data_IF_637541019241
#
_entry.id   IF_637541019241
#
_cell.length_a   1.000
_cell.length_b   1.000
_cell.length_c   1.000
_cell.angle_alpha   90.00
_cell.angle_beta   90.00
_cell.angle_gamma   90.00
#
_symmetry.space_group_name_H-M   'P 1'
#
loop_
_entity.id
_entity.type
_entity.pdbx_description
1 polymer ?
#
# COMPACT_ATOMS: atom_id res chain seq x y z
N UNK A 1 -18.31 -32.30 -54.83
CA UNK A 1 -18.51 -31.46 -53.38
C UNK A 1 -17.64 -30.44 -53.24
N UNK A 2 -15.92 -30.27 -52.97
CA UNK A 2 -15.43 -29.21 -52.26
C UNK A 2 -15.25 -28.14 -53.42
N UNK A 3 -15.06 -28.49 -54.78
CA UNK A 3 -14.88 -27.36 -55.83
C UNK A 3 -16.10 -26.39 -55.60
N UNK A 4 -17.27 -27.03 -55.83
CA UNK A 4 -18.90 -26.57 -55.54
C UNK A 4 -18.81 -25.19 -54.43
N UNK A 5 -18.47 -26.09 -53.18
CA UNK A 5 -18.33 -25.24 -51.89
C UNK A 5 -18.07 -24.41 -52.66
N UNK A 6 -16.43 -24.45 -53.15
CA UNK A 6 -15.57 -23.27 -53.51
C UNK A 6 -16.17 -21.94 -54.12
N UNK A 7 -16.25 -22.90 -55.05
CA UNK A 7 -16.83 -21.79 -56.04
C UNK A 7 -17.93 -20.94 -55.50
N UNK A 8 -19.19 -21.31 -54.96
CA UNK A 8 -20.03 -20.84 -54.19
C UNK A 8 -19.51 -19.57 -53.18
N UNK A 9 -18.54 -20.28 -52.68
CA UNK A 9 -18.05 -19.40 -51.43
C UNK A 9 -17.17 -17.91 -52.16
N UNK A 10 -16.64 -18.14 -53.15
CA UNK A 10 -15.60 -16.69 -53.74
C UNK A 10 -17.06 -16.20 -54.81
N UNK A 11 -18.19 -16.71 -55.56
CA UNK A 11 -19.02 -16.17 -55.83
C UNK A 11 -19.94 -15.22 -54.62
N UNK A 12 -20.28 -15.15 -53.61
CA UNK A 12 -20.61 -15.11 -52.14
C UNK A 12 -19.85 -13.61 -52.26
N UNK A 13 -18.24 -13.99 -51.97
CA UNK A 13 -17.51 -12.94 -51.61
C UNK A 13 -17.68 -11.72 -52.92
N UNK A 14 -17.33 -12.48 -54.27
CA UNK A 14 -17.28 -11.40 -55.07
C UNK A 14 -18.90 -10.46 -55.20
N UNK A 15 -20.02 -11.11 -54.95
CA UNK A 15 -21.01 -10.12 -54.77
C UNK A 15 -21.27 -9.59 -53.56
N UNK A 16 -20.60 -9.39 -52.43
CA UNK A 16 -20.67 -8.65 -51.57
C UNK A 16 -19.43 -7.62 -51.52
N UNK A 17 -18.36 -8.21 -52.36
CA UNK A 17 -17.67 -6.81 -52.75
C UNK A 17 -18.41 -6.28 -53.67
N UNK A 18 -18.84 -6.38 -54.79
CA UNK A 18 -19.49 -5.56 -56.07
C UNK A 18 -20.17 -4.70 -55.34
N UNK A 19 -21.69 -5.39 -54.35
CA UNK A 19 -22.21 -4.65 -53.98
C UNK A 19 -21.83 -3.54 -52.61
N UNK A 20 -20.33 -3.60 -52.09
CA UNK A 20 -19.86 -2.79 -51.41
C UNK A 20 -19.33 -1.74 -52.24
N UNK A 21 -19.01 -2.10 -53.57
CA UNK A 21 -18.22 -0.72 -54.38
C UNK A 21 -19.47 -0.17 -55.02
N UNK A 22 -20.58 -0.43 -55.37
CA UNK A 22 -21.55 0.15 -55.69
C UNK A 22 -22.17 0.92 -54.80
N UNK A 23 -22.21 0.74 -53.58
CA UNK A 23 -22.51 1.67 -52.38
C UNK A 23 -21.50 2.77 -52.55
N UNK A 24 -20.24 2.33 -51.73
CA UNK A 24 -19.81 3.66 -52.06
C UNK A 24 -19.37 4.46 -53.06
N UNK A 25 -19.41 4.01 -54.22
CA UNK A 25 -19.68 4.69 -55.80
C UNK A 25 -20.92 5.88 -55.59
N UNK A 26 -22.40 5.00 -55.44
CA UNK A 26 -23.53 6.00 -54.83
C UNK A 26 -23.13 6.96 -53.94
N UNK A 27 -22.97 6.70 -52.86
CA UNK A 27 -22.33 7.58 -51.17
C UNK A 27 -20.75 8.74 -51.92
N UNK A 28 -20.45 8.36 -53.05
CA UNK A 28 -19.20 9.50 -53.07
C UNK A 28 -20.25 10.19 -54.43
N UNK A 29 -21.06 9.95 -55.00
CA UNK A 29 -21.90 10.77 -56.14
C UNK A 29 -22.70 11.29 -55.33
N UNK A 30 -23.80 10.70 -54.44
CA UNK A 30 -24.56 11.85 -53.13
C UNK A 30 -23.62 12.76 -52.43
N UNK A 31 -22.73 12.57 -51.96
CA UNK A 31 -21.56 13.77 -51.06
C UNK A 31 -21.19 14.74 -52.38
N UNK A 32 -20.58 14.32 -53.70
CA UNK A 32 -20.16 15.29 -54.56
C UNK A 32 -21.43 16.48 -54.70
N UNK A 33 -22.86 16.03 -55.16
CA UNK A 33 -24.28 16.39 -55.41
C UNK A 33 -24.13 17.49 -54.18
N UNK A 34 -23.95 17.10 -52.98
CA UNK A 34 -24.35 17.74 -51.59
C UNK A 34 -23.12 19.05 -51.68
N UNK A 35 -22.39 18.71 -52.14
CA UNK A 35 -21.00 19.99 -51.91
C UNK A 35 -21.11 20.48 -52.53
N UNK A 36 -21.28 20.27 -54.33
CA UNK A 36 -21.89 21.42 -55.56
C UNK A 36 -22.81 22.43 -55.38
N UNK A 37 -24.50 21.34 -54.06
CA UNK A 37 -25.44 22.40 -53.75
C UNK A 37 -24.91 23.19 -52.63
N UNK A 38 -24.14 22.97 -51.81
CA UNK A 38 -23.90 23.91 -50.41
C UNK A 38 -22.93 24.63 -51.15
N UNK A 39 -22.11 24.69 -52.23
CA UNK A 39 -21.24 25.94 -52.61
C UNK A 39 -19.72 25.52 -52.11
N UNK A 40 -19.70 24.46 -51.52
CA UNK A 40 -18.32 23.96 -50.54
C UNK A 40 -17.29 23.12 -51.84
N UNK A 41 -16.04 23.40 -51.33
CA UNK A 41 -14.91 23.08 -51.83
C UNK A 41 -14.70 21.96 -52.08
N UNK A 42 -15.07 21.42 -53.56
CA UNK A 42 -14.82 20.04 -53.92
C UNK A 42 -13.60 19.47 -53.55
N UNK A 43 -12.77 19.05 -52.77
CA UNK A 43 -11.52 18.25 -52.48
C UNK A 43 -11.63 16.41 -52.33
N UNK A 44 -10.81 16.03 -52.41
CA UNK A 44 -10.76 14.61 -52.28
C UNK A 44 -11.49 14.54 -50.71
N UNK A 45 -10.59 15.56 -49.68
CA UNK A 45 -10.85 15.60 -48.15
C UNK A 45 -12.25 15.36 -48.12
N UNK A 46 -12.77 16.49 -48.54
CA UNK A 46 -14.48 16.46 -48.03
C UNK A 46 -15.39 16.04 -48.77
N UNK A 47 -14.86 15.40 -49.98
CA UNK A 47 -15.69 14.16 -50.90
C UNK A 47 -15.38 12.57 -49.86
N UNK A 48 -14.46 12.47 -49.38
CA UNK A 48 -14.20 11.01 -48.58
C UNK A 48 -14.98 11.45 -47.24
N UNK A 49 -14.91 12.86 -46.56
CA UNK A 49 -15.49 12.75 -44.92
C UNK A 49 -16.69 12.51 -45.36
N UNK A 50 -18.00 13.50 -46.51
CA UNK A 50 -19.09 13.80 -46.80
C UNK A 50 -20.02 12.08 -47.64
N UNK A 51 -18.98 11.39 -47.79
CA UNK A 51 -19.49 10.25 -48.60
C UNK A 51 -18.84 8.90 -47.68
N UNK A 52 -18.48 9.10 -46.53
CA UNK A 52 -18.02 8.56 -45.43
C UNK A 52 -16.93 7.08 -45.59
N UNK A 53 -16.25 7.60 -46.92
CA UNK A 53 -15.18 6.50 -47.91
C UNK A 53 -13.69 7.04 -47.20
N UNK A 54 -13.06 6.12 -47.17
CA UNK A 54 -11.46 6.22 -47.21
C UNK A 54 -10.68 7.65 -48.07
N UNK A 55 -9.98 8.43 -47.97
CA UNK A 55 -9.09 8.68 -48.83
C UNK A 55 -8.63 8.16 -49.79
N UNK A 56 -8.16 6.71 -49.35
CA UNK A 56 -7.24 5.56 -50.49
C UNK A 56 -8.16 4.92 -51.55
N UNK A 57 -9.75 4.44 -50.74
CA UNK A 57 -10.46 4.58 -51.63
C UNK A 57 -10.45 5.14 -52.90
N UNK A 58 -10.88 6.71 -53.09
CA UNK A 58 -11.06 7.37 -54.20
C UNK A 58 -9.73 7.59 -54.67
N UNK A 59 -8.61 7.16 -54.30
CA UNK A 59 -7.62 7.20 -55.40
C UNK A 59 -7.27 5.48 -56.03
N UNK A 60 -7.72 4.52 -55.16
CA UNK A 60 -7.87 3.22 -55.81
C UNK A 60 -8.56 3.28 -57.72
N UNK A 61 -9.71 4.00 -57.55
CA UNK A 61 -10.43 4.17 -58.82
C UNK A 61 -10.17 5.27 -59.39
N UNK A 62 -9.60 5.48 -60.65
CA UNK A 62 -9.01 6.35 -61.59
C UNK A 62 -10.40 7.11 -62.18
N UNK A 63 -11.60 6.69 -62.05
CA UNK A 63 -12.66 7.46 -62.66
C UNK A 63 -13.09 8.33 -61.63
N UNK A 64 -13.32 7.91 -60.12
CA UNK A 64 -13.55 8.76 -58.73
C UNK A 64 -12.26 10.28 -58.84
N UNK A 65 -11.16 9.62 -59.09
CA UNK A 65 -10.00 10.70 -59.12
C UNK A 65 -10.07 11.17 -59.90
N UNK A 66 -10.55 11.30 -61.25
CA UNK A 66 -10.42 12.08 -62.26
C UNK A 66 -11.62 12.97 -62.59
N UNK A 67 -13.03 12.37 -61.89
CA UNK A 67 -14.12 13.00 -61.89
C UNK A 67 -14.17 13.95 -60.42
N UNK A 68 -13.56 13.63 -59.35
CA UNK A 68 -13.29 14.79 -58.75
C UNK A 68 -12.24 15.82 -59.44
N UNK A 69 -11.27 15.46 -59.77
CA UNK A 69 -10.37 16.65 -60.41
C UNK A 69 -11.16 17.60 -61.25
N UNK A 70 -11.73 16.67 -62.46
CA UNK A 70 -12.33 17.62 -62.99
C UNK A 70 -13.62 18.81 -62.65
N UNK A 71 -14.42 17.82 -61.57
CA UNK A 71 -15.44 18.98 -60.68
C UNK A 71 -14.50 20.21 -59.80
N UNK A 72 -13.75 19.68 -59.23
CA UNK A 72 -12.41 20.45 -58.61
C UNK A 72 -12.11 21.60 -59.59
N UNK A 73 -11.65 21.60 -60.96
CA UNK A 73 -10.76 22.50 -61.80
C UNK A 73 -12.25 23.10 -62.24
N UNK A 74 -13.45 23.01 -62.71
CA UNK A 74 -14.70 23.66 -62.76
C UNK A 74 -15.08 24.51 -62.01
N UNK A 75 -15.08 24.13 -60.38
CA UNK A 75 -15.18 24.85 -59.78
C UNK A 75 -14.34 26.13 -59.67
N UNK A 76 -13.21 25.56 -59.92
CA UNK A 76 -12.06 26.74 -60.21
C UNK A 76 -12.56 28.05 -61.14
N UNK A 77 -12.71 27.15 -62.30
CA UNK A 77 -12.92 28.18 -63.29
C UNK A 77 -14.10 28.78 -63.13
N UNK A 78 -15.55 28.57 -62.57
CA UNK A 78 -16.81 28.97 -62.55
C UNK A 78 -16.48 30.31 -61.65
N UNK A 79 -15.66 30.73 -60.73
CA UNK A 79 -15.14 32.16 -60.02
C UNK A 79 -16.02 32.77 -59.23
N UNK A 80 -16.81 30.99 -58.33
CA UNK A 80 -17.79 30.82 -57.42
C UNK A 80 -16.98 31.39 -55.88
N UNK A 81 -17.24 32.48 -55.46
CA UNK A 81 -16.08 32.76 -54.65
C UNK A 81 -16.56 31.82 -53.32
N UNK A 82 -15.67 30.76 -53.04
CA UNK A 82 -16.03 30.02 -51.50
C UNK A 82 -15.62 30.89 -50.47
N UNK A 83 -16.73 31.38 -49.54
CA UNK A 83 -17.01 32.43 -48.62
C UNK A 83 -14.90 31.79 -47.79
N UNK A 84 -14.37 32.93 -47.79
CA UNK A 84 -13.33 32.89 -47.15
C UNK A 84 -13.50 32.97 -45.86
N UNK A 85 -12.70 32.37 -44.67
CA UNK A 85 -13.13 31.89 -43.58
C UNK A 85 -13.27 34.04 -42.57
N UNK A 86 -14.26 34.16 -42.32
CA UNK A 86 -14.30 35.58 -41.70
C UNK A 86 -13.06 35.76 -40.55
N UNK A 87 -12.74 36.67 -40.60
CA UNK A 87 -11.49 36.80 -39.49
C UNK A 87 -11.67 36.83 -38.50
N UNK A 88 -13.07 36.86 -38.06
CA UNK A 88 -13.65 36.54 -36.18
C UNK A 88 -13.83 34.78 -36.33
N UNK A 89 -13.68 33.87 -37.35
CA UNK A 89 -13.31 32.39 -37.55
C UNK A 89 -12.22 32.24 -37.03
N UNK A 90 -10.80 33.05 -37.71
CA UNK A 90 -9.48 33.07 -37.60
C UNK A 90 -9.49 33.19 -36.02
N UNK A 91 -9.62 34.68 -35.59
CA UNK A 91 -9.92 34.69 -34.48
C UNK A 91 -10.12 33.42 -33.14
N UNK A 92 -11.40 33.38 -33.57
CA UNK A 92 -11.77 32.04 -32.80
C UNK A 92 -10.80 30.88 -32.43
N UNK A 93 -10.01 30.00 -33.94
CA UNK A 93 -9.39 29.03 -33.92
C UNK A 93 -7.94 29.40 -33.36
N UNK A 94 -7.57 31.03 -33.29
CA UNK A 94 -6.22 31.38 -32.99
C UNK A 94 -6.30 31.50 -31.30
N UNK A 95 -7.90 32.06 -30.95
CA UNK A 95 -7.86 31.95 -29.31
C UNK A 95 -7.80 30.57 -28.73
N UNK A 96 -8.69 29.50 -29.61
CA UNK A 96 -8.16 27.89 -28.92
C UNK A 96 -7.13 27.64 -28.87
N UNK A 97 -6.39 27.75 -29.70
CA UNK A 97 -4.99 27.35 -30.07
C UNK A 97 -4.32 27.54 -29.09
N UNK A 98 -4.35 28.96 -28.93
CA UNK A 98 -4.14 29.48 -27.66
C UNK A 98 -3.79 29.00 -26.00
N UNK A 99 -5.26 28.87 -25.75
CA UNK A 99 -5.28 28.38 -24.76
C UNK A 99 -5.11 27.02 -24.41
N UNK A 100 -4.79 26.39 -25.98
CA UNK A 100 -4.84 24.91 -25.58
C UNK A 100 -3.40 24.52 -25.50
N UNK A 101 -2.22 25.86 -26.22
CA UNK A 101 -0.58 25.58 -25.91
C UNK A 101 -0.78 26.04 -24.15
N UNK A 102 -1.28 26.37 -23.73
CA UNK A 102 -1.53 27.41 -22.64
C UNK A 102 -1.64 26.27 -21.55
N UNK A 103 -2.69 25.54 -22.05
CA UNK A 103 -3.21 23.67 -21.09
C UNK A 103 -1.74 22.74 -21.14
N UNK A 104 -1.12 22.69 -21.96
CA UNK A 104 0.13 22.07 -22.28
C UNK A 104 1.21 22.47 -21.69
N UNK A 105 1.44 23.44 -21.89
CA UNK A 105 2.19 24.16 -21.14
C UNK A 105 2.49 23.92 -19.49
N UNK A 106 0.92 24.07 -18.90
CA UNK A 106 0.72 23.54 -17.72
C UNK A 106 1.03 21.97 -17.06
N UNK A 107 0.51 21.37 -18.01
CA UNK A 107 0.64 20.04 -17.51
C UNK A 107 1.99 19.56 -18.00
N UNK A 108 3.19 20.23 -18.78
CA UNK A 108 4.27 19.46 -19.01
C UNK A 108 4.88 20.28 -17.49
N UNK A 109 4.51 21.32 -17.06
CA UNK A 109 4.93 21.97 -15.44
C UNK A 109 4.44 21.57 -14.48
N UNK A 110 3.92 20.93 -14.67
CA UNK A 110 2.73 19.48 -13.72
C UNK A 110 4.19 18.41 -14.44
N UNK A 111 3.80 17.81 -14.97
CA UNK A 111 4.63 16.48 -15.19
C UNK A 111 6.65 16.32 -14.65
N UNK A 112 6.90 17.88 -15.10
CA UNK A 112 8.14 17.99 -14.83
C UNK A 112 8.22 17.88 -13.31
N UNK A 113 7.16 18.70 -12.87
CA UNK A 113 7.53 18.34 -11.06
C UNK A 113 7.30 17.53 -10.03
N UNK A 114 6.75 16.77 -10.94
CA UNK A 114 5.99 14.97 -10.43
C UNK A 114 7.03 14.35 -10.86
N UNK A 115 7.83 14.03 -11.80
CA UNK A 115 9.06 13.38 -12.17
C UNK A 115 10.19 13.90 -11.17
N UNK A 116 10.33 15.20 -10.84
CA UNK A 116 11.60 15.58 -9.97
C UNK A 116 10.97 15.35 -8.14
N UNK A 117 9.97 15.34 -7.86
CA UNK A 117 9.73 14.48 -6.90
C UNK A 117 9.70 13.14 -6.98
N UNK A 118 9.05 12.53 -7.81
CA UNK A 118 9.52 10.48 -7.75
C UNK A 118 11.17 10.75 -7.80
N UNK A 119 11.50 11.37 -8.95
CA UNK A 119 13.21 10.79 -8.66
C UNK A 119 14.06 11.48 -7.35
N UNK A 120 13.60 12.93 -6.71
CA UNK A 120 13.71 12.47 -5.18
C UNK A 120 13.47 11.52 -4.35
N UNK A 121 12.36 10.67 -4.64
CA UNK A 121 11.97 9.57 -3.40
C UNK A 121 12.58 8.28 -3.86
N UNK A 122 13.33 8.01 -5.29
CA UNK A 122 13.40 7.31 -5.69
C UNK A 122 15.18 7.10 -5.23
N UNK A 123 16.05 8.07 -5.24
CA UNK A 123 17.24 8.53 -4.55
C UNK A 123 17.34 7.91 -3.21
N UNK A 124 16.07 8.43 -2.27
CA UNK A 124 15.88 8.37 -0.76
C UNK A 124 15.86 6.90 -0.14
N UNK A 125 14.88 5.80 -1.60
CA UNK A 125 14.88 4.80 -1.45
C UNK A 125 16.48 3.99 -1.64
N UNK A 126 17.27 4.65 -2.55
CA UNK A 126 18.58 3.96 -2.96
C UNK A 126 19.37 3.92 -1.52
N UNK A 127 19.44 5.03 -0.88
CA UNK A 127 19.87 5.41 0.48
C UNK A 127 19.30 4.43 1.64
N UNK A 128 18.04 4.31 1.53
CA UNK A 128 17.72 3.31 2.73
C UNK A 128 17.97 1.79 2.14
N UNK A 129 17.85 1.30 0.80
CA UNK A 129 18.40 0.02 0.36
C UNK A 129 20.06 -0.14 0.51
N UNK A 130 21.00 0.93 0.41
CA UNK A 130 21.83 0.74 0.82
C UNK A 130 22.25 0.68 2.45
N UNK A 131 21.61 1.24 3.64
CA UNK A 131 21.81 0.90 4.53
C UNK A 131 20.75 -0.57 5.24
N UNK A 132 20.40 -0.54 4.69
CA UNK A 132 19.67 -2.31 4.65
C UNK A 132 20.30 -3.05 4.10
N UNK A 133 21.50 -2.98 3.05
CA UNK A 133 22.22 -4.12 2.68
C UNK A 133 23.49 -3.92 3.74
N UNK A 134 23.99 -2.80 4.47
CA UNK A 134 25.26 -2.69 5.24
C UNK A 134 24.57 -3.87 6.85
N UNK A 135 23.15 -3.43 6.74
CA UNK A 135 22.44 -3.98 8.24
C UNK A 135 23.06 -5.55 7.97
N UNK A 136 22.18 -6.14 6.83
CA UNK A 136 22.00 -7.47 6.84
C UNK A 136 23.52 -8.23 6.77
N UNK A 137 24.90 -7.30 6.39
CA UNK A 137 25.82 -7.86 5.73
C UNK A 137 26.46 -7.74 7.32
N UNK A 138 26.36 -7.04 8.47
CA UNK A 138 26.60 -6.58 9.73
C UNK A 138 26.10 -7.91 10.21
N UNK A 139 24.89 -8.17 10.26
CA UNK A 139 24.05 -9.13 11.01
C UNK A 139 24.27 -10.56 10.39
N UNK A 140 24.93 -10.60 9.33
CA UNK A 140 25.60 -12.50 8.72
C UNK A 140 26.66 -12.60 9.39
N UNK A 141 27.97 -11.54 9.70
CA UNK A 141 28.63 -11.35 10.47
C UNK A 141 28.60 -11.68 12.15
N UNK A 142 27.67 -10.63 12.57
CA UNK A 142 27.59 -11.49 13.80
C UNK A 142 26.58 -12.84 14.14
N UNK A 143 26.09 -13.84 13.12
CA UNK A 143 25.51 -14.53 12.93
C UNK A 143 26.77 -16.00 12.56
N UNK A 144 27.31 -15.50 12.01
CA UNK A 144 28.59 -16.28 11.50
C UNK A 144 29.57 -16.33 13.28
N UNK A 145 29.45 -15.11 14.27
CA UNK A 145 30.42 -15.10 14.72
C UNK A 145 29.94 -16.24 15.85
N UNK A 146 28.60 -16.37 15.91
CA UNK A 146 27.42 -16.81 16.96
C UNK A 146 27.47 -18.18 16.42
N UNK A 147 26.96 -18.77 15.73
CA UNK A 147 27.78 -20.07 15.25
C UNK A 147 29.29 -20.58 15.10
N UNK A 148 30.15 -20.13 15.15
CA UNK A 148 31.61 -20.13 15.66
C UNK A 148 31.73 -19.99 17.21
N UNK A 149 31.49 -19.23 18.01
CA UNK A 149 31.54 -19.71 19.51
C UNK A 149 30.75 -21.09 19.74
N UNK A 150 29.18 -21.22 19.33
CA UNK A 150 28.52 -21.76 19.37
C UNK A 150 29.33 -23.74 19.46
N UNK A 151 30.05 -23.51 18.04
CA UNK A 151 30.80 -24.64 17.78
C UNK A 151 31.85 -25.06 18.87
N UNK A 152 32.46 -24.06 18.95
CA UNK A 152 33.70 -24.22 20.07
C UNK A 152 33.02 -24.18 21.31
N UNK A 153 32.07 -24.27 21.93
CA UNK A 153 31.64 -24.51 23.37
C UNK A 153 30.83 -25.99 23.45
N UNK A 154 30.53 -26.36 21.88
CA UNK A 154 30.41 -27.76 22.01
C UNK A 154 31.80 -28.76 21.59
N UNK A 155 33.00 -28.13 21.39
CA UNK A 155 33.64 -29.00 21.56
C UNK A 155 34.79 -28.67 22.78
N UNK A 156 34.48 -28.10 23.51
CA UNK A 156 34.70 -27.55 25.03
C UNK A 156 33.89 -28.46 25.82
N UNK A 157 32.66 -28.61 25.49
CA UNK A 157 32.01 -29.56 26.25
C UNK A 157 32.15 -30.96 26.17
N UNK A 158 32.60 -31.49 24.72
CA UNK A 158 33.38 -32.37 24.65
C UNK A 158 34.03 -33.07 25.40
N UNK A 159 35.39 -32.26 24.85
CA UNK A 159 36.61 -32.24 25.74
C UNK A 159 36.33 -32.58 27.18
N UNK A 160 36.02 -31.49 27.53
CA UNK A 160 35.26 -32.28 29.41
C UNK A 160 34.24 -33.55 29.66
N UNK A 161 33.38 -33.96 29.05
CA UNK A 161 33.33 -35.19 28.74
C UNK A 161 34.06 -36.22 28.61
N UNK A 162 34.92 -35.85 27.82
CA UNK A 162 36.12 -36.97 27.71
C UNK A 162 37.02 -37.23 28.69
N UNK A 163 37.76 -35.86 29.47
CA UNK A 163 38.26 -36.03 30.52
C UNK A 163 37.59 -36.86 31.97
N UNK A 164 36.01 -36.31 31.87
CA UNK A 164 35.59 -37.07 33.09
C UNK A 164 35.26 -38.42 32.50
N UNK A 165 34.95 -38.86 31.10
CA UNK A 165 35.26 -40.35 31.45
C UNK A 165 36.74 -40.77 31.71
N UNK A 166 38.13 -40.52 31.59
CA UNK A 166 39.24 -40.62 31.82
C UNK A 166 39.21 -40.39 33.33
N UNK A 167 38.51 -39.76 33.99
CA UNK A 167 39.09 -39.88 35.59
C UNK A 167 38.32 -40.96 36.14
N UNK A 168 37.58 -41.44 35.40
CA UNK A 168 36.98 -43.32 36.20
C UNK A 168 37.82 -44.47 36.48
N UNK A 169 38.70 -44.09 36.47
CA UNK A 169 40.18 -45.10 37.14
C UNK A 169 39.59 -44.79 38.62
N UNK A 170 38.44 -45.59 39.50
CA UNK A 170 38.65 -45.63 40.75
C UNK A 170 39.13 -44.85 42.00
N UNK A 171 38.13 -44.01 42.52
CA UNK A 171 37.89 -44.35 44.25
C UNK A 171 36.66 -44.37 44.43
N UNK A 172 36.80 -45.44 45.32
CA UNK A 172 35.11 -45.70 46.00
C UNK A 172 34.97 -44.60 46.91
N UNK A 173 33.89 -43.77 47.11
CA UNK A 173 34.10 -43.10 48.64
C UNK A 173 32.19 -42.94 48.36
N UNK A 174 32.25 -44.00 49.82
CA UNK A 174 30.96 -44.29 50.64
C UNK A 174 29.66 -42.88 50.43
N UNK A 175 28.56 -43.87 50.50
CA UNK A 175 27.38 -43.10 50.44
C UNK A 175 27.51 -42.48 51.68
N UNK A 176 27.78 -40.65 51.36
CA UNK A 176 27.54 -39.68 52.79
C UNK A 176 26.44 -38.74 51.95
N UNK A 177 24.93 -38.68 52.79
CA UNK A 177 24.20 -37.68 52.69
C UNK A 177 24.53 -36.55 51.94
N UNK A 178 24.61 -36.22 50.97
CA UNK A 178 25.18 -35.00 50.46
C UNK A 178 24.19 -34.14 50.78
N UNK A 179 23.93 -33.20 51.98
CA UNK A 179 23.53 -31.86 52.38
C UNK A 179 24.03 -30.83 51.16
N UNK A 180 23.39 -30.68 50.55
CA UNK A 180 23.16 -29.17 49.87
C UNK A 180 24.39 -28.10 49.92
N UNK A 181 25.36 -27.51 49.04
CA UNK A 181 26.05 -26.66 49.84
C UNK A 181 25.10 -25.38 50.21
N UNK A 182 25.17 -24.68 50.92
CA UNK A 182 24.33 -23.93 51.61
C UNK A 182 24.92 -22.73 51.18
N UNK A 183 24.44 -22.30 49.82
CA UNK A 183 24.81 -20.99 49.14
C UNK A 183 24.39 -19.86 49.71
N UNK A 184 25.25 -18.93 50.11
CA UNK A 184 24.58 -17.51 50.74
C UNK A 184 23.61 -16.81 49.96
N UNK A 185 22.64 -15.72 50.59
CA UNK A 185 22.21 -15.31 50.36
C UNK A 185 22.48 -14.31 48.76
N UNK A 186 22.16 -13.90 48.47
CA UNK A 186 22.78 -13.24 46.67
C UNK A 186 22.31 -12.11 47.46
N UNK A 187 23.86 -10.87 47.50
CA UNK A 187 24.54 -9.69 47.66
C UNK A 187 23.11 -8.34 47.18
N UNK A 188 22.74 -9.08 46.04
CA UNK A 188 21.47 -7.99 45.24
C UNK A 188 20.40 -8.46 46.43
N UNK A 189 20.10 -9.58 46.33
CA UNK A 189 18.66 -9.68 47.13
C UNK A 189 18.66 -8.90 48.53
N UNK A 190 19.83 -8.83 49.44
CA UNK A 190 19.98 -8.08 50.35
C UNK A 190 20.01 -6.62 50.63
N UNK A 191 20.64 -5.86 49.44
CA UNK A 191 20.80 -4.83 49.31
C UNK A 191 19.00 -4.19 48.80
N UNK A 192 18.35 -4.83 47.82
CA UNK A 192 17.14 -4.37 47.88
C UNK A 192 15.62 -4.47 48.74
N UNK A 193 16.31 -5.40 49.79
CA UNK A 193 15.55 -5.78 51.15
C UNK A 193 15.89 -4.69 51.85
N UNK A 194 17.01 -4.37 52.05
CA UNK A 194 17.65 -3.20 53.08
C UNK A 194 16.55 -1.87 52.34
N UNK A 195 17.08 -1.68 51.40
CA UNK A 195 16.33 -0.39 50.68
C UNK A 195 15.20 -0.06 51.34
N UNK A 196 14.49 -1.13 51.34
CA UNK A 196 12.68 -1.61 51.44
C UNK A 196 11.92 -1.35 53.10
N UNK A 197 14.01 -1.22 53.90
CA UNK A 197 13.71 -1.60 55.78
C UNK A 197 12.74 -2.51 55.75
N UNK A 198 12.93 -3.89 55.25
CA UNK A 198 12.83 -4.77 55.61
C UNK A 198 13.97 -5.77 55.84
N UNK A 199 13.91 -6.06 57.46
CA UNK A 199 14.70 -7.06 57.85
C UNK A 199 14.45 -8.86 57.68
N UNK A 200 15.74 -9.05 57.31
CA UNK A 200 15.61 -10.64 56.88
C UNK A 200 15.63 -11.78 58.00
N UNK A 201 14.16 -11.83 58.09
CA UNK A 201 13.75 -13.39 58.84
C UNK A 201 14.01 -14.55 58.61
N UNK A 202 14.16 -15.30 59.29
CA UNK A 202 14.77 -17.12 59.50
C UNK A 202 13.75 -17.54 58.64
N UNK A 203 12.66 -17.24 58.30
CA UNK A 203 11.86 -17.71 57.18
C UNK A 203 12.15 -17.17 56.02
N UNK A 204 12.24 -16.12 55.56
CA UNK A 204 12.30 -15.78 54.25
C UNK A 204 13.93 -15.26 53.79
N UNK A 205 14.32 -15.93 55.10
CA UNK A 205 16.27 -16.58 54.71
C UNK A 205 16.08 -18.21 54.16
N UNK A 206 15.39 -18.44 54.48
CA UNK A 206 14.96 -20.18 54.10
C UNK A 206 14.24 -20.01 52.26
N UNK A 207 13.34 -19.59 52.23
CA UNK A 207 12.92 -19.45 51.33
C UNK A 207 13.68 -18.65 50.19
N UNK A 208 14.40 -17.65 50.20
CA UNK A 208 15.19 -17.08 49.43
C UNK A 208 16.54 -18.18 49.07
N UNK A 209 16.47 -18.98 50.05
CA UNK A 209 17.71 -20.12 49.70
C UNK A 209 16.96 -21.36 48.87
N UNK A 210 15.76 -21.29 49.20
CA UNK A 210 14.94 -22.21 48.10
C UNK A 210 14.55 -22.33 47.04
N UNK A 211 14.73 -20.81 46.61
CA UNK A 211 14.19 -20.12 45.25
C UNK A 211 15.28 -19.67 44.13
N UNK A 212 15.40 -19.99 43.50
CA UNK A 212 16.57 -19.10 42.09
C UNK A 212 16.43 -17.29 42.85
N UNK A 213 17.18 -16.83 42.20
CA UNK A 213 17.20 -15.28 42.54
C UNK A 213 15.95 -14.85 41.51
N UNK A 214 16.22 -14.98 40.14
CA UNK A 214 14.94 -14.84 39.31
C UNK A 214 13.86 -14.32 40.27
N UNK A 215 12.96 -15.15 40.79
CA UNK A 215 11.95 -15.12 41.73
C UNK A 215 11.80 -14.72 42.34
N UNK A 216 12.66 -14.49 43.35
CA UNK A 216 12.94 -13.52 44.74
C UNK A 216 13.08 -12.21 44.21
N UNK A 217 13.63 -11.65 43.38
CA UNK A 217 13.64 -10.60 42.81
C UNK A 217 12.03 -10.15 42.08
N UNK A 218 11.27 -10.76 40.91
CA UNK A 218 9.75 -10.35 40.61
C UNK A 218 8.98 -10.33 41.84
N UNK A 219 9.55 -11.05 42.81
CA UNK A 219 8.52 -11.07 44.15
C UNK A 219 8.87 -9.57 44.91
N UNK A 220 9.88 -9.23 45.11
CA UNK A 220 10.15 -7.83 45.51
C UNK A 220 9.58 -6.69 44.82
N UNK A 221 9.69 -7.21 43.08
CA UNK A 221 9.84 -6.06 42.39
C UNK A 221 7.86 -5.80 42.62
N UNK A 222 7.03 -7.01 42.38
CA UNK A 222 5.93 -7.31 42.76
C UNK A 222 4.92 -6.45 44.39
N UNK A 223 6.24 -6.38 45.21
CA UNK A 223 6.15 -6.02 46.18
C UNK A 223 6.17 -4.26 46.47
N UNK A 224 7.12 -3.94 45.82
CA UNK A 224 7.27 -2.44 45.51
C UNK A 224 6.19 -1.68 45.17
N UNK A 225 5.27 -2.25 43.85
CA UNK A 225 4.26 -2.09 43.10
C UNK A 225 2.92 -1.91 44.05
N UNK A 226 3.27 -3.12 44.77
CA UNK A 226 1.72 -3.33 45.96
C UNK A 226 1.91 -2.47 46.80
N UNK A 227 2.96 -2.05 46.83
CA UNK A 227 3.42 -0.25 48.35
C UNK A 227 3.24 0.54 47.72
N UNK A 228 3.23 1.01 46.55
CA UNK A 228 3.09 2.15 45.94
C UNK A 228 1.46 2.42 45.16
N UNK A 229 0.58 0.99 45.38
CA UNK A 229 -0.62 1.59 45.51
C UNK A 229 -1.83 0.98 46.76
N UNK A 230 -1.27 0.51 47.55
CA UNK A 230 -1.81 0.44 48.56
C UNK A 230 -0.97 0.24 49.96
N UNK A 231 -1.05 0.72 51.39
CA UNK A 231 0.04 0.86 52.16
C UNK A 231 -0.14 -0.91 52.88
N UNK A 232 0.77 -1.50 52.85
CA UNK A 232 0.62 -3.18 53.24
C UNK A 232 1.14 -3.05 54.53
N UNK A 233 0.46 -3.28 55.84
CA UNK A 233 0.84 -3.32 57.22
C UNK A 233 2.48 -4.22 57.43
N UNK A 234 2.68 -5.45 56.98
CA UNK A 234 3.44 -6.46 56.99
C UNK A 234 3.79 -6.84 55.42
N UNK A 235 4.77 -6.15 55.35
CA UNK A 235 5.63 -6.24 53.82
C UNK A 235 6.67 -7.72 53.82
N UNK A 236 7.26 -7.79 54.77
CA UNK A 236 7.91 -8.65 55.35
C UNK A 236 7.27 -10.09 54.91
N UNK A 237 6.00 -10.52 55.72
CA UNK A 237 4.56 -11.49 55.19
C UNK A 237 4.88 -12.07 54.17
N UNK A 238 4.23 -10.64 53.70
CA UNK A 238 3.42 -10.44 52.08
C UNK A 238 4.63 -10.84 51.65
N UNK A 239 6.29 -10.22 51.40
CA UNK A 239 7.43 -10.94 50.61
C UNK A 239 7.14 -12.93 50.51
N UNK A 240 6.90 -13.14 51.76
CA UNK A 240 7.02 -14.76 52.18
C UNK A 240 6.16 -15.11 51.34
N UNK A 241 5.01 -15.27 51.40
CA UNK A 241 3.74 -15.46 50.47
C UNK A 241 3.94 -15.32 49.09
N UNK A 242 4.50 -13.96 48.62
CA UNK A 242 4.78 -13.86 46.94
C UNK A 242 5.66 -14.61 46.38
N UNK A 243 7.27 -15.14 47.37
CA UNK A 243 7.45 -15.91 47.37
C UNK A 243 7.72 -17.45 46.99
N UNK A 244 6.66 -17.57 47.80
CA UNK A 244 5.74 -19.06 48.29
C UNK A 244 4.85 -19.52 46.83
N UNK A 245 4.30 -18.59 46.52
CA UNK A 245 3.25 -18.31 45.49
C UNK A 245 3.32 -18.16 43.98
N UNK A 246 4.89 -17.42 43.90
CA UNK A 246 5.58 -16.96 42.86
C UNK A 246 4.97 -15.82 42.11
N UNK A 247 4.46 -15.06 43.24
CA UNK A 247 3.82 -13.89 41.85
C UNK A 247 4.69 -12.68 41.29
N UNK A 248 4.30 -12.50 40.42
CA UNK A 248 5.21 -11.82 39.38
C UNK A 248 4.78 -10.53 39.48
N UNK A 249 4.93 -8.99 38.91
CA UNK A 249 4.08 -8.20 38.62
C UNK A 249 2.73 -8.67 37.83
N UNK A 250 1.77 -7.98 38.28
CA UNK A 250 0.60 -8.12 37.28
C UNK A 250 1.04 -7.50 36.02
N UNK A 251 1.01 -8.46 34.87
CA UNK A 251 1.03 -7.72 33.73
C UNK A 251 -0.21 -6.62 33.60
N UNK A 252 -0.22 -5.38 34.03
CA UNK A 252 -1.00 -4.37 33.16
C UNK A 252 -0.25 -4.46 32.03
N UNK A 253 -0.61 -4.81 31.21
CA UNK A 253 -0.21 -5.22 29.47
C UNK A 253 0.78 -4.24 29.00
N UNK A 254 1.90 -4.82 29.57
CA UNK A 254 2.72 -4.00 28.80
C UNK A 254 3.37 -4.21 27.57
N UNK A 255 3.48 -3.86 26.31
CA UNK A 255 3.60 -4.32 24.97
C UNK A 255 5.03 -5.15 24.89
N UNK A 256 4.90 -6.31 24.48
CA UNK A 256 6.15 -6.17 23.62
C UNK A 256 7.09 -5.73 22.93
N UNK A 257 7.92 -4.96 23.34
CA UNK A 257 9.07 -3.76 22.35
C UNK A 257 9.89 -4.96 21.19
N UNK A 258 8.62 -4.66 20.52
CA UNK A 258 9.22 -4.91 19.20
C UNK A 258 10.01 -3.31 18.93
N UNK A 259 11.19 -3.60 18.39
CA UNK A 259 12.29 -1.92 18.36
C UNK A 259 11.58 -1.15 17.20
N UNK A 260 10.92 -0.25 17.65
CA UNK A 260 10.99 1.23 16.44
C UNK A 260 9.80 1.16 15.90
N UNK A 261 8.55 1.17 16.42
CA UNK A 261 7.20 2.20 15.88
C UNK A 261 6.16 1.95 17.43
N UNK A 262 6.11 3.14 17.92
CA UNK A 262 4.96 2.31 18.97
C UNK A 262 3.45 2.30 18.38
N UNK A 263 3.52 1.29 18.60
CA UNK A 263 1.80 0.80 18.23
C UNK A 263 0.92 1.47 19.34
N UNK A 264 0.50 2.82 19.09
CA UNK A 264 -0.72 2.97 20.12
C UNK A 264 -1.40 1.76 19.70
N UNK A 265 -2.27 1.35 20.45
CA UNK A 265 -3.43 0.52 20.88
C UNK A 265 -4.34 1.71 20.24
N UNK A 266 -4.67 1.84 18.84
CA UNK A 266 -5.66 2.49 18.16
C UNK A 266 -7.29 2.27 18.84
N UNK A 267 -7.95 2.97 19.95
CA UNK A 267 -8.78 2.47 20.10
C UNK A 267 -9.70 3.45 18.82
N UNK A 268 -10.21 2.83 18.40
CA UNK A 268 -11.09 3.60 17.38
C UNK A 268 -12.32 3.70 18.04
N UNK A 269 -13.10 4.59 17.75
CA UNK A 269 -14.67 5.01 17.99
C UNK A 269 -15.65 3.89 17.89
N UNK A 270 -16.75 3.45 18.59
CA UNK A 270 -17.33 2.06 18.23
C UNK A 270 -18.28 1.98 17.55
N UNK A 271 -18.24 1.12 16.62
CA UNK A 271 -18.97 0.88 14.96
C UNK A 271 -17.94 1.03 14.05
N UNK A 272 -16.51 2.30 14.22
CA UNK A 272 -15.95 2.61 13.24
C UNK A 272 -15.92 1.25 12.41
N UNK A 273 -14.93 0.72 13.16
CA UNK A 273 -14.35 -0.72 11.82
C UNK A 273 -15.21 -1.46 11.19
N UNK A 274 -16.38 -2.26 12.12
CA UNK A 274 -17.22 -2.58 11.31
C UNK A 274 -18.01 -1.94 10.00
N UNK A 275 -18.24 -0.65 10.29
CA UNK A 275 -18.61 0.14 9.17
C UNK A 275 -17.55 0.60 7.95
N UNK A 276 -16.33 0.68 8.24
CA UNK A 276 -15.55 1.03 7.34
C UNK A 276 -14.75 -0.29 6.54
N UNK A 277 -15.02 -1.53 7.32
CA UNK A 277 -14.93 -2.78 6.55
C UNK A 277 -15.98 -2.51 5.31
N UNK A 278 -17.56 -2.78 6.05
CA UNK A 278 -18.22 -2.39 4.47
C UNK A 278 -18.54 -1.56 3.78
N UNK A 279 -18.01 -0.34 4.09
CA UNK A 279 -17.53 1.09 2.94
C UNK A 279 -16.74 0.55 1.93
N UNK A 280 -15.78 -0.36 2.36
CA UNK A 280 -14.33 -0.40 1.43
C UNK A 280 -15.03 -1.47 0.61
N UNK A 281 -15.85 -2.60 1.10
CA UNK A 281 -16.35 -3.65 0.44
C UNK A 281 -17.66 -3.41 -0.74
N UNK A 282 -18.17 -1.68 -0.29
CA UNK A 282 -19.00 -1.20 -1.08
C UNK A 282 -18.24 -0.22 -2.10
N UNK A 283 -17.40 -0.25 -2.36
CA UNK A 283 -16.29 0.74 -2.44
C UNK A 283 -16.91 1.92 -2.54
N UNK A 284 -17.48 2.38 -1.49
CA UNK A 284 -17.82 3.95 -1.26
C UNK A 284 -16.55 4.92 -0.78
N UNK A 285 -15.59 4.30 -0.25
CA UNK A 285 -14.16 5.03 0.93
C UNK A 285 -13.45 4.26 -0.24
N UNK A 286 -12.16 5.03 -0.11
CA UNK A 286 -10.67 4.68 -0.32
C UNK A 286 -9.95 3.73 0.58
N UNK A 287 -9.47 2.71 -0.08
CA UNK A 287 -9.26 1.45 0.83
C UNK A 287 -7.42 2.33 1.39
N UNK A 288 -7.67 3.37 2.92
CA UNK A 288 -6.15 3.45 3.40
C UNK A 288 -6.20 2.47 4.24
N UNK A 289 -5.09 2.57 5.05
CA UNK A 289 -4.99 1.93 6.42
C UNK A 289 -5.53 2.81 7.57
N UNK A 290 -6.96 2.11 8.31
CA UNK A 290 -7.50 2.76 9.31
C UNK A 290 -6.22 3.65 10.13
N UNK A 291 -5.02 3.16 10.53
CA UNK A 291 -4.22 3.57 11.43
C UNK A 291 -3.50 5.12 10.74
N UNK A 292 -3.51 5.47 9.23
CA UNK A 292 -3.23 6.63 8.64
C UNK A 292 -4.38 7.82 8.31
N UNK A 293 -5.43 7.03 8.95
CA UNK A 293 -6.45 8.54 8.78
C UNK A 293 -6.17 9.53 9.21
N UNK A 294 -6.18 10.65 8.48
CA UNK A 294 -6.28 12.10 9.37
C UNK A 294 -7.04 12.03 10.56
N UNK A 295 -6.90 13.12 11.64
CA UNK A 295 -8.23 13.50 12.48
C UNK A 295 -8.24 14.84 12.18
N UNK A 296 -9.72 15.34 12.35
CA UNK A 296 -10.10 16.69 12.07
C UNK A 296 -10.18 17.52 13.70
N UNK A 297 -9.77 18.64 13.67
CA UNK A 297 -9.22 19.76 14.68
C UNK A 297 -10.35 19.15 16.20
N UNK A 298 -11.24 18.17 16.27
CA UNK A 298 -12.20 17.36 17.31
C UNK A 298 -11.48 16.09 17.71
N UNK A 299 -10.45 15.85 16.73
CA UNK A 299 -9.92 14.41 17.25
C UNK A 299 -10.93 12.95 16.33
N UNK A 300 -11.89 13.60 15.12
CA UNK A 300 -12.66 12.58 14.95
C UNK A 300 -11.86 12.17 13.23
N UNK A 301 -11.96 10.91 13.20
CA UNK A 301 -11.29 10.44 11.64
C UNK A 301 -11.79 10.25 10.64
N UNK A 302 -10.98 11.15 9.50
CA UNK A 302 -12.02 11.31 8.48
C UNK A 302 -11.39 10.89 7.52
N UNK A 303 -12.07 10.27 6.42
CA UNK A 303 -12.48 9.49 5.56
C UNK A 303 -12.41 10.02 4.15
N UNK A 304 -11.68 9.24 2.93
CA UNK A 304 -12.29 9.53 1.93
C UNK A 304 -13.06 8.80 0.99
N UNK A 305 -14.28 9.84 0.83
CA UNK A 305 -14.90 9.21 0.06
C UNK A 305 -15.18 9.08 -1.09
N UNK A 306 -15.42 8.06 -1.85
CA UNK A 306 -15.54 8.63 -3.62
C UNK A 306 -16.48 9.45 -4.20
N UNK A 307 -17.10 10.22 -3.79
CA UNK A 307 -17.75 11.43 -4.35
C UNK A 307 -17.14 12.69 -4.87
N UNK A 308 -17.27 13.21 -6.16
CA UNK A 308 -16.35 13.68 -7.04
C UNK A 308 -16.79 15.20 -6.49
N UNK A 309 -15.86 15.84 -5.87
CA UNK A 309 -16.06 17.24 -5.38
C UNK A 309 -15.92 18.50 -6.73
N UNK A 310 -16.78 19.53 -5.94
CA UNK A 310 -16.38 20.79 -6.90
C UNK A 310 -14.81 20.92 -7.35
N UNK A 311 -14.09 20.54 -6.42
CA UNK A 311 -12.37 20.89 -6.49
C UNK A 311 -11.95 20.17 -7.21
N UNK A 312 -12.68 19.52 -7.94
CA UNK A 312 -11.93 18.64 -9.15
C UNK A 312 -11.04 16.93 -8.57
N UNK A 313 -11.18 17.17 -7.45
CA UNK A 313 -10.81 15.75 -6.67
C UNK A 313 -11.91 14.71 -7.10
N UNK A 314 -11.46 13.42 -7.13
CA UNK A 314 -12.02 12.24 -7.09
C UNK A 314 -12.87 11.71 -6.10
N UNK A 315 -12.29 12.55 -4.96
CA UNK A 315 -12.58 12.09 -3.50
C UNK A 315 -13.15 13.47 -2.79
N UNK A 316 -14.19 13.00 -1.45
CA UNK A 316 -13.65 13.90 -0.53
C UNK A 316 -13.81 13.21 0.84
N UNK A 317 -12.72 14.46 1.39
CA UNK A 317 -12.83 14.18 2.92
C UNK A 317 -13.66 14.75 3.87
N UNK A 318 -14.40 13.76 4.17
CA UNK A 318 -15.44 14.04 5.63
C UNK A 318 -15.17 12.98 6.70
N UNK A 319 -15.43 13.79 7.85
CA UNK A 319 -15.39 12.68 9.10
C UNK A 319 -16.27 11.61 8.99
N UNK A 320 -15.99 10.58 9.84
CA UNK A 320 -16.73 8.88 9.52
C UNK A 320 -18.01 9.05 9.65
N UNK A 321 -18.61 10.18 10.79
CA UNK A 321 -19.87 10.40 11.03
C UNK A 321 -20.86 10.38 10.23
N UNK A 322 -20.33 11.38 9.26
CA UNK A 322 -21.08 12.42 7.97
C UNK A 322 -20.79 11.37 6.97
N UNK A 323 -20.05 10.64 6.23
CA UNK A 323 -19.91 9.27 5.42
C UNK A 323 -20.57 8.23 5.97
N UNK A 324 -20.84 7.99 7.23
CA UNK A 324 -21.69 6.93 7.80
C UNK A 324 -23.12 7.59 7.10
N UNK A 325 -23.64 8.36 7.41
CA UNK A 325 -24.85 9.31 7.54
C UNK A 325 -25.27 8.91 5.80
N UNK A 326 -24.38 9.61 5.40
CA UNK A 326 -24.37 9.51 3.84
C UNK A 326 -24.60 8.01 3.36
N UNK A 327 -24.01 7.23 3.64
CA UNK A 327 -24.09 5.47 3.17
C UNK A 327 -25.41 5.37 3.58
N UNK A 328 -25.78 5.42 4.98
CA UNK A 328 -26.85 5.03 5.16
C UNK A 328 -28.59 5.31 4.23
N UNK A 329 -28.64 6.59 3.89
CA UNK A 329 -28.74 7.86 3.05
C UNK A 329 -29.07 7.32 1.32
N UNK A 330 -27.24 6.95 0.97
CA UNK A 330 -28.00 6.22 -0.28
C UNK A 330 -28.75 4.94 0.05
N UNK A 331 -28.11 4.26 0.63
CA UNK A 331 -28.47 3.02 0.93
C UNK A 331 -30.00 2.51 1.04
N UNK A 332 -30.83 3.88 2.06
CA UNK A 332 -32.21 4.08 2.34
C UNK A 332 -33.49 4.46 0.62
N UNK A 333 -32.19 5.03 -0.40
CA UNK A 333 -33.00 5.53 -1.07
C UNK A 333 -32.39 4.44 -2.93
N UNK A 334 -32.28 3.19 -2.44
CA UNK A 334 -32.33 2.37 -3.59
C UNK A 334 -33.04 1.08 -3.02
N UNK A 335 -33.91 0.83 -1.91
CA UNK A 335 -34.81 -0.09 -1.32
C UNK A 335 -36.11 0.74 -1.47
#
# INVERSE_FOLDING_TARGET
MSKQIREERVARLSAASEQKKQDALNATQKAIRKLQQQGKVISFNAVAREAEVSTSYLYKYPELKNKIAKLREEQKRSGRKIPVATDNSKNRIIGHLKKRIKELEQQLTQLRQANQSLAGRVFELEDYENTVKRFREHNQKLSIQIEKLSEENCQLKNKLATLNLGATKRVTSSHTKQKRPHMPVPDSVKIELANLGISINSTLRKLIRQNPEEITLEAIEALKYALSIQGIKNPAGWLAEGIKNRWKKSETETPQTQNGLCKQELVFPDGFEEWYIQAIDALFILNESPTELPKNMKGELLVKVNCPTSSGLPYSLMSWLQAKKMMEMEWKSQT
#
